data_IF_318837116248
#
_entry.id   IF_318837116248
#
_cell.length_a   1.000
_cell.length_b   1.000
_cell.length_c   1.000
_cell.angle_alpha   90.00
_cell.angle_beta   90.00
_cell.angle_gamma   90.00
#
_symmetry.space_group_name_H-M   'P 1'
#
loop_
_entity.id
_entity.type
_entity.pdbx_description
1 polymer ?
#
# COMPACT_ATOMS: atom_id res chain seq x y z
N UNK A 1 -28.23 -10.48 -4.33
CA UNK A 1 -27.00 -9.97 -4.24
C UNK A 1 -26.36 -9.92 -3.56
N UNK A 2 -25.06 -10.95 -2.73
CA UNK A 2 -24.52 -10.96 -1.78
C UNK A 2 -23.58 -9.67 -1.94
N UNK A 3 -23.13 -8.96 -1.10
CA UNK A 3 -22.16 -7.68 -0.99
C UNK A 3 -21.40 -8.08 -0.32
N UNK A 4 -20.21 -7.85 -1.07
CA UNK A 4 -18.56 -8.22 -0.48
C UNK A 4 -18.36 -7.14 -0.09
N UNK A 5 -17.54 -6.62 1.32
CA UNK A 5 -16.87 -5.53 1.61
C UNK A 5 -15.07 -6.12 1.51
N UNK A 6 -14.25 -5.11 1.07
CA UNK A 6 -13.00 -5.06 0.57
C UNK A 6 -12.77 -4.25 1.74
N UNK A 7 -11.52 -4.42 2.64
CA UNK A 7 -10.34 -3.84 3.33
C UNK A 7 -10.06 -2.67 3.48
N UNK A 8 -9.74 -2.51 1.98
CA UNK A 8 -9.44 -0.87 1.31
C UNK A 8 -10.68 0.06 1.14
N UNK A 9 -12.28 -0.47 1.20
CA UNK A 9 -13.22 0.30 1.51
C UNK A 9 -13.49 0.68 2.24
N UNK A 10 -13.05 -0.03 3.76
CA UNK A 10 -13.42 0.24 5.18
C UNK A 10 -12.11 1.23 5.73
N UNK A 11 -11.16 1.43 4.96
CA UNK A 11 -9.64 1.98 5.31
C UNK A 11 -9.49 2.90 4.74
N UNK A 12 -10.78 3.33 3.36
CA UNK A 12 -10.79 4.89 2.69
C UNK A 12 -12.05 5.41 3.26
N UNK A 13 -13.08 4.87 3.49
CA UNK A 13 -14.43 5.50 4.27
C UNK A 13 -13.56 6.16 6.29
N UNK A 14 -13.02 5.48 6.77
CA UNK A 14 -12.20 5.87 7.47
C UNK A 14 -11.77 7.45 7.37
N UNK A 15 -11.12 7.46 6.19
CA UNK A 15 -10.49 8.60 5.99
C UNK A 15 -11.65 10.37 5.78
N UNK A 16 -12.65 9.53 5.48
CA UNK A 16 -13.57 10.80 4.85
C UNK A 16 -14.38 11.36 6.52
N UNK A 17 -15.03 12.26 5.98
CA UNK A 17 -15.58 13.26 7.26
C UNK A 17 -16.46 12.41 7.78
N UNK A 18 -17.32 12.43 9.00
CA UNK A 18 -18.25 12.01 9.63
C UNK A 18 -20.04 11.97 8.57
N UNK A 19 -19.67 13.34 8.05
CA UNK A 19 -20.74 13.43 7.26
C UNK A 19 -21.04 12.65 5.95
N UNK A 20 -19.64 12.38 5.19
CA UNK A 20 -19.44 11.90 4.22
C UNK A 20 -19.73 9.97 4.30
N UNK A 21 -19.20 9.67 5.56
CA UNK A 21 -19.59 8.42 6.07
C UNK A 21 -20.73 7.90 6.03
N UNK A 22 -21.58 8.51 7.07
CA UNK A 22 -22.87 8.76 7.06
C UNK A 22 -23.45 8.45 5.55
N UNK A 23 -23.45 9.70 4.30
CA UNK A 23 -23.81 9.01 2.96
C UNK A 23 -23.39 7.90 2.61
N UNK A 24 -22.63 7.30 2.58
CA UNK A 24 -21.76 6.81 2.21
C UNK A 24 -22.18 4.60 2.90
N UNK A 25 -22.35 5.09 4.02
CA UNK A 25 -22.59 3.98 4.34
C UNK A 25 -24.40 3.45 4.32
N UNK A 26 -25.13 4.64 3.59
CA UNK A 26 -26.23 5.36 3.21
C UNK A 26 -26.73 4.27 1.66
N UNK A 27 -25.78 4.87 0.92
CA UNK A 27 -25.72 4.39 0.00
C UNK A 27 -25.21 2.82 -0.31
N UNK A 28 -24.27 2.61 0.50
CA UNK A 28 -23.89 1.18 0.30
C UNK A 28 -25.36 0.00 0.95
N UNK A 29 -26.29 0.64 2.18
CA UNK A 29 -27.15 -0.30 2.22
C UNK A 29 -28.14 -0.28 1.35
N UNK A 30 -28.78 0.96 0.54
CA UNK A 30 -29.73 1.27 -0.22
C UNK A 30 -29.32 0.08 -1.62
N UNK A 31 -27.86 0.01 -2.21
CA UNK A 31 -27.54 -0.83 -3.08
C UNK A 31 -27.20 -2.11 -2.50
N UNK A 32 -27.47 -2.79 -1.00
CA UNK A 32 -27.82 -4.09 -0.25
C UNK A 32 -29.16 -4.51 -0.29
N UNK A 33 -30.24 -3.32 -0.24
CA UNK A 33 -31.59 -3.80 -0.57
C UNK A 33 -32.35 -3.46 -2.01
N UNK A 34 -31.49 -2.70 -3.15
CA UNK A 34 -32.07 -2.92 -4.01
C UNK A 34 -31.12 -2.05 -5.10
N UNK A 35 -30.14 -3.26 -5.55
CA UNK A 35 -28.76 -2.79 -6.50
C UNK A 35 -29.38 -2.54 -7.28
N UNK A 36 -30.58 -2.52 -8.30
CA UNK A 36 -31.00 -1.81 -9.18
C UNK A 36 -31.82 -0.71 -9.43
N UNK A 37 -31.72 -0.31 -8.14
CA UNK A 37 -32.04 1.37 -8.10
C UNK A 37 -31.64 2.25 -9.48
N UNK A 38 -32.49 2.85 -9.87
CA UNK A 38 -31.83 3.86 -10.58
C UNK A 38 -30.74 5.37 -10.11
N UNK A 39 -31.15 5.52 -8.72
CA UNK A 39 -30.48 6.45 -8.70
C UNK A 39 -29.22 6.23 -7.93
N UNK A 40 -28.64 5.09 -8.05
CA UNK A 40 -27.31 4.36 -7.96
C UNK A 40 -26.34 4.63 -8.92
N UNK A 41 -26.51 5.57 -9.68
CA UNK A 41 -25.54 5.92 -11.28
C UNK A 41 -25.01 5.10 -11.23
N UNK A 42 -24.54 3.75 -12.12
CA UNK A 42 -23.29 3.12 -11.97
C UNK A 42 -22.94 3.44 -13.47
N UNK A 43 -21.65 3.86 -13.09
CA UNK A 43 -20.70 4.47 -14.17
C UNK A 43 -19.58 3.39 -14.67
N UNK A 44 -19.60 2.59 -15.44
CA UNK A 44 -18.61 1.92 -15.95
C UNK A 44 -17.01 2.79 -16.06
N UNK A 45 -15.87 2.25 -15.40
CA UNK A 45 -14.62 3.02 -15.31
C UNK A 45 -13.80 2.55 -16.96
N UNK A 46 -14.17 3.27 -17.89
CA UNK A 46 -13.55 2.87 -19.25
C UNK A 46 -11.76 2.61 -19.40
N UNK A 47 -11.39 3.84 -18.12
CA UNK A 47 -9.83 3.59 -18.13
C UNK A 47 -8.93 2.48 -17.10
N UNK A 48 -10.00 1.76 -16.38
CA UNK A 48 -9.45 0.83 -15.72
C UNK A 48 -9.19 -0.37 -16.88
N UNK A 49 -8.40 -1.55 -16.14
CA UNK A 49 -7.85 -2.50 -16.54
C UNK A 49 -8.94 -3.66 -16.49
N UNK A 50 -9.42 -3.78 -15.23
CA UNK A 50 -10.46 -4.20 -14.75
C UNK A 50 -12.30 -3.93 -15.33
N UNK A 51 -12.32 -5.00 -16.20
CA UNK A 51 -13.50 -4.31 -17.04
C UNK A 51 -15.09 -4.37 -16.16
N UNK A 52 -15.19 -4.96 -15.11
CA UNK A 52 -15.49 -5.29 -13.75
C UNK A 52 -15.70 -4.31 -12.85
N UNK A 53 -14.53 -3.37 -12.68
CA UNK A 53 -15.04 -1.69 -11.83
C UNK A 53 -15.67 -0.93 -12.71
N UNK A 54 -16.88 -0.15 -11.51
CA UNK A 54 -17.97 0.22 -11.91
C UNK A 54 -17.64 1.62 -10.73
N UNK A 55 -17.98 2.78 -10.64
CA UNK A 55 -18.50 4.07 -10.03
C UNK A 55 -19.50 4.25 -9.62
N UNK A 56 -19.93 3.94 -8.42
CA UNK A 56 -21.51 4.32 -7.32
C UNK A 56 -21.61 5.62 -7.37
N UNK A 57 -22.43 6.51 -7.92
CA UNK A 57 -21.91 7.87 -7.05
C UNK A 57 -22.78 7.74 -5.59
N UNK A 58 -22.39 8.52 -4.40
CA UNK A 58 -22.70 9.16 -3.43
C UNK A 58 -23.12 10.29 -3.39
N UNK A 59 -22.40 11.60 -3.52
CA UNK A 59 -22.82 12.75 -3.90
C UNK A 59 -22.53 13.26 -5.24
N UNK A 60 -21.95 14.66 -4.81
CA UNK A 60 -21.24 15.55 -6.14
C UNK A 60 -20.10 15.31 -5.92
N UNK A 61 -19.26 14.72 -4.97
CA UNK A 61 -18.06 14.87 -4.88
C UNK A 61 -17.53 13.19 -4.52
N UNK A 62 -18.50 12.57 -3.93
CA UNK A 62 -18.14 11.52 -3.47
C UNK A 62 -18.45 10.30 -4.17
N UNK A 63 -17.44 8.83 -4.46
CA UNK A 63 -17.74 8.18 -5.25
C UNK A 63 -16.94 6.42 -4.57
N UNK A 64 -18.49 5.62 -4.93
CA UNK A 64 -17.54 4.31 -3.97
C UNK A 64 -17.32 3.56 -5.78
N UNK A 65 -15.93 2.66 -5.87
CA UNK A 65 -15.38 1.90 -6.26
C UNK A 65 -16.47 0.32 -6.10
N UNK A 66 -16.96 -0.26 -7.05
CA UNK A 66 -17.07 -1.40 -6.69
C UNK A 66 -16.88 -2.19 -7.82
N UNK A 67 -16.76 -3.41 -7.49
CA UNK A 67 -16.56 -4.75 -8.51
C UNK A 67 -17.66 -5.47 -8.69
N UNK A 68 -18.27 -5.51 -9.81
CA UNK A 68 -19.59 -6.29 -10.42
C UNK A 68 -19.85 -7.20 -11.18
N UNK A 69 -19.45 -8.17 -10.80
CA UNK A 69 -19.32 -9.85 -11.53
C UNK A 69 -20.55 -10.34 -11.33
N UNK A 70 -21.03 -11.10 -12.19
CA UNK A 70 -22.08 -11.97 -12.31
C UNK A 70 -23.30 -11.74 -11.30
N UNK A 71 -23.57 -12.02 -9.92
CA UNK A 71 -24.64 -11.66 -9.24
C UNK A 71 -23.93 -11.09 -8.00
N UNK A 72 -22.97 -10.94 -7.56
CA UNK A 72 -21.91 -10.09 -6.59
C UNK A 72 -21.97 -8.92 -6.56
N UNK A 73 -21.66 -7.76 -5.71
CA UNK A 73 -21.08 -6.78 -6.18
C UNK A 73 -20.57 -6.48 -4.87
N UNK A 74 -18.97 -6.27 -4.87
CA UNK A 74 -18.07 -6.18 -4.10
C UNK A 74 -17.71 -4.48 -3.99
N UNK A 75 -17.49 -3.96 -2.43
CA UNK A 75 -17.37 -2.51 -2.00
C UNK A 75 -16.20 -2.61 -2.19
N UNK A 76 -15.15 -2.12 -3.19
CA UNK A 76 -13.79 -2.06 -3.52
C UNK A 76 -13.02 -1.14 -2.70
N UNK A 77 -13.80 0.22 -3.07
CA UNK A 77 -12.66 1.49 -2.23
C UNK A 77 -13.60 2.46 -2.09
N UNK A 78 -13.51 4.13 -1.17
CA UNK A 78 -14.19 5.03 -1.95
C UNK A 78 -13.64 6.27 -1.25
N UNK A 79 -14.26 7.56 -2.24
CA UNK A 79 -12.94 8.65 -1.89
C UNK A 79 -14.04 9.71 -3.04
N UNK A 80 -12.96 10.96 -3.01
CA UNK A 80 -13.38 12.30 -3.45
C UNK A 80 -13.31 11.42 -5.35
N UNK A 81 -14.10 11.98 -5.57
CA UNK A 81 -14.47 11.59 -7.02
C UNK A 81 -13.03 11.17 -8.12
N UNK A 82 -12.04 11.81 -8.07
CA UNK A 82 -10.78 11.77 -9.53
C UNK A 82 -10.01 11.09 -8.93
N UNK A 83 -9.67 11.02 -7.37
CA UNK A 83 -8.99 9.99 -6.66
C UNK A 83 -9.47 8.84 -6.08
N UNK A 84 -11.17 8.53 -6.16
CA UNK A 84 -11.64 7.18 -6.57
C UNK A 84 -11.46 6.75 -8.20
N UNK A 85 -11.15 7.69 -9.06
CA UNK A 85 -11.23 6.93 -10.50
C UNK A 85 -9.78 6.46 -10.82
N UNK A 86 -8.91 7.04 -9.90
CA UNK A 86 -7.43 7.13 -10.05
C UNK A 86 -6.98 5.50 -9.13
N UNK A 87 -7.80 5.24 -7.93
CA UNK A 87 -7.14 4.11 -7.06
C UNK A 87 -7.74 3.20 -8.44
N UNK A 88 -8.93 3.43 -8.86
CA UNK A 88 -9.58 1.81 -9.67
C UNK A 88 -9.06 1.59 -10.84
N UNK A 89 -8.08 2.86 -11.59
CA UNK A 89 -7.62 2.87 -12.57
C UNK A 89 -6.13 1.96 -12.68
N UNK A 90 -5.93 1.97 -11.21
CA UNK A 90 -4.74 1.44 -11.09
C UNK A 90 -4.74 0.10 -10.01
N UNK A 91 -5.64 -0.59 -10.15
CA UNK A 91 -5.69 -1.64 -9.95
C UNK A 91 -6.76 -2.84 -10.52
N UNK A 92 -6.74 -3.84 -10.10
CA UNK A 92 -7.53 -5.10 -11.01
C UNK A 92 -8.22 -6.22 -9.88
N UNK A 93 -9.14 -6.71 -9.47
CA UNK A 93 -9.70 -7.54 -8.75
C UNK A 93 -9.11 -9.26 -9.88
N UNK A 94 -8.18 -9.98 -9.17
CA UNK A 94 -8.01 -11.33 -9.78
C UNK A 94 -8.12 -12.22 -8.42
N UNK A 95 -7.73 -13.71 -9.21
CA UNK A 95 -7.80 -14.83 -8.16
C UNK A 95 -6.30 -15.19 -8.30
N UNK A 96 -5.64 -15.16 -7.58
CA UNK A 96 -4.53 -15.82 -7.21
C UNK A 96 -3.89 -17.15 -7.94
N UNK A 97 -3.04 -17.09 -8.88
CA UNK A 97 -3.01 -18.47 -9.44
C UNK A 97 -2.66 -19.54 -9.10
N UNK A 98 -1.80 -19.45 -7.60
CA UNK A 98 -1.27 -20.22 -6.68
C UNK A 98 -1.80 -21.08 -5.49
N UNK A 99 -2.14 -19.96 -5.20
CA UNK A 99 -3.68 -19.55 -3.77
C UNK A 99 -4.81 -20.09 -3.78
N UNK A 100 -5.30 -19.46 -5.12
CA UNK A 100 -6.79 -19.18 -5.35
C UNK A 100 -7.56 -18.45 -4.47
N UNK A 101 -6.49 -17.47 -3.84
CA UNK A 101 -7.09 -16.17 -2.98
C UNK A 101 -7.77 -15.33 -3.89
N UNK A 102 -9.10 -14.71 -3.58
CA UNK A 102 -9.27 -13.18 -4.42
C UNK A 102 -8.20 -12.38 -3.59
N UNK A 103 -8.03 -11.14 -4.79
CA UNK A 103 -7.21 -9.48 -4.32
C UNK A 103 -7.14 -9.06 -5.33
N UNK A 104 -7.39 -7.79 -4.81
CA UNK A 104 -7.31 -6.62 -5.35
C UNK A 104 -5.89 -6.14 -5.58
N UNK A 105 -5.11 -6.13 -6.84
CA UNK A 105 -3.63 -6.42 -6.99
C UNK A 105 -3.70 -4.65 -7.86
N UNK A 106 -2.15 -3.85 -7.39
CA UNK A 106 -1.60 -2.72 -7.69
C UNK A 106 -1.04 -3.05 -9.52
N UNK A 107 -1.67 -2.61 -10.37
CA UNK A 107 -0.85 -2.89 -11.84
C UNK A 107 0.80 -2.21 -11.46
N UNK A 108 1.64 -3.35 -12.15
CA UNK A 108 2.88 -2.26 -12.16
C UNK A 108 3.16 -1.30 -13.34
N UNK A 109 2.23 -1.43 -14.19
CA UNK A 109 2.71 -0.45 -14.85
C UNK A 109 2.05 0.72 -14.91
N UNK A 110 1.00 1.11 -13.82
CA UNK A 110 0.43 2.42 -13.17
C UNK A 110 1.03 2.59 -11.67
N UNK A 111 2.44 2.02 -11.24
CA UNK A 111 2.68 2.47 -10.24
C UNK A 111 4.17 3.36 -11.16
N UNK A 112 3.50 4.71 -11.62
CA UNK A 112 5.13 5.80 -11.70
C UNK A 112 5.81 5.15 -11.10
N UNK A 113 7.01 5.20 -11.90
CA UNK A 113 8.81 5.08 -11.69
C UNK A 113 9.40 5.54 -10.83
N UNK A 114 8.04 6.40 -9.64
CA UNK A 114 8.37 7.48 -8.71
C UNK A 114 9.39 7.02 -7.25
N UNK A 115 9.32 5.59 -7.06
CA UNK A 115 10.52 4.83 -6.57
C UNK A 115 12.12 4.71 -6.80
N UNK A 116 12.25 5.07 -8.01
CA UNK A 116 13.45 5.18 -8.33
C UNK A 116 14.34 6.35 -8.39
N UNK A 117 12.92 7.84 -7.91
CA UNK A 117 13.73 9.34 -7.70
C UNK A 117 13.76 9.65 -6.60
N UNK A 118 14.07 8.23 -5.55
CA UNK A 118 15.12 9.10 -4.19
C UNK A 118 16.38 8.98 -4.85
N UNK A 119 16.71 10.42 -5.00
CA UNK A 119 18.12 11.01 -5.55
C UNK A 119 19.12 10.13 -4.72
N UNK A 120 19.65 8.86 -5.36
CA UNK A 120 20.71 8.34 -5.07
C UNK A 120 22.04 9.37 -4.69
N UNK A 121 22.14 9.44 -4.32
CA UNK A 121 23.80 10.20 -3.79
C UNK A 121 24.40 9.05 -4.27
N UNK A 122 25.14 9.11 -5.61
CA UNK A 122 25.86 8.43 -6.31
C UNK A 122 27.31 8.14 -5.40
N UNK A 123 26.90 7.28 -4.78
CA UNK A 123 28.29 6.47 -3.72
C UNK A 123 28.64 5.43 -3.52
N UNK A 124 27.07 4.40 -2.84
CA UNK A 124 27.36 3.32 -2.59
C UNK A 124 27.05 2.33 -3.84
N UNK A 125 27.79 1.26 -3.52
CA UNK A 125 27.61 -0.39 -4.60
C UNK A 125 26.59 -0.60 -5.04
N UNK A 126 25.81 -0.87 -5.72
CA UNK A 126 24.39 -1.77 -5.34
C UNK A 126 24.41 -2.64 -4.54
N UNK A 127 23.22 -2.53 -3.38
CA UNK A 127 23.40 -4.13 -2.51
C UNK A 127 22.84 -5.27 -3.35
N UNK A 128 23.36 -6.08 -2.86
CA UNK A 128 22.83 -7.46 -3.51
C UNK A 128 21.57 -7.51 -3.74
N UNK A 129 20.57 -8.27 -4.36
CA UNK A 129 19.24 -9.04 -4.42
C UNK A 129 18.86 -9.93 -3.48
N UNK A 130 17.80 -9.17 -2.43
CA UNK A 130 17.64 -10.34 -1.25
C UNK A 130 17.49 -11.78 -1.71
N UNK A 131 16.40 -11.89 -2.82
CA UNK A 131 15.91 -13.24 -3.48
C UNK A 131 16.68 -13.55 -4.75
N UNK A 132 17.79 -13.42 -4.81
CA UNK A 132 18.66 -14.00 -6.11
C UNK A 132 18.63 -15.38 -5.99
N UNK A 133 18.24 -15.95 -4.91
CA UNK A 133 18.58 -17.80 -5.17
C UNK A 133 17.29 -18.14 -4.97
N UNK A 134 15.98 -17.31 -5.45
CA UNK A 134 14.86 -18.00 -5.26
C UNK A 134 14.24 -18.16 -6.54
N UNK A 135 13.22 -18.78 -6.55
CA UNK A 135 12.26 -19.06 -8.04
C UNK A 135 11.43 -18.66 -8.19
N UNK A 136 11.31 -18.16 -9.28
CA UNK A 136 9.61 -17.82 -9.28
C UNK A 136 8.51 -18.10 -8.43
N UNK A 137 8.32 -19.44 -8.84
CA UNK A 137 7.11 -20.59 -8.01
C UNK A 137 7.12 -20.02 -6.65
N UNK A 138 8.72 -19.73 -5.92
CA UNK A 138 8.76 -19.76 -4.73
C UNK A 138 8.09 -18.35 -4.04
N UNK A 139 8.14 -17.42 -4.92
CA UNK A 139 7.78 -15.89 -4.84
C UNK A 139 6.00 -16.31 -4.77
N UNK A 140 5.64 -16.74 -5.89
CA UNK A 140 4.08 -16.89 -6.12
C UNK A 140 3.88 -18.06 -5.04
N UNK A 141 4.22 -19.14 -4.64
CA UNK A 141 4.11 -19.77 -3.32
C UNK A 141 3.73 -19.06 -1.96
N UNK A 142 4.27 -17.67 -1.96
CA UNK A 142 4.33 -16.70 -1.19
C UNK A 142 3.09 -16.06 -1.50
N UNK A 143 2.39 -16.11 -2.07
CA UNK A 143 1.73 -15.36 -2.84
C UNK A 143 1.77 -14.05 -3.77
N UNK A 144 3.03 -14.03 -3.98
CA UNK A 144 3.41 -12.41 -4.76
C UNK A 144 2.70 -12.63 -6.17
N UNK A 145 2.11 -11.20 -7.01
CA UNK A 145 1.14 -11.02 -7.98
C UNK A 145 2.23 -11.59 -9.03
N UNK A 146 1.97 -11.68 -9.89
CA UNK A 146 2.77 -12.17 -11.16
C UNK A 146 3.28 -10.88 -11.87
N UNK A 147 2.45 -9.56 -11.65
CA UNK A 147 3.07 -8.36 -11.97
C UNK A 147 4.00 -7.36 -11.16
N UNK A 148 4.32 -8.23 -10.00
CA UNK A 148 4.96 -8.21 -9.25
C UNK A 148 6.33 -9.22 -8.68
N UNK A 149 6.92 -9.85 -9.29
CA UNK A 149 7.65 -10.93 -9.39
C UNK A 149 8.95 -10.67 -9.78
N UNK A 150 9.27 -9.43 -10.62
CA UNK A 150 10.22 -9.11 -10.98
C UNK A 150 11.23 -8.09 -9.78
N UNK A 151 10.03 -7.32 -9.57
CA UNK A 151 10.27 -6.04 -8.53
C UNK A 151 10.69 -6.89 -7.50
N UNK A 152 10.23 -7.87 -7.10
CA UNK A 152 10.68 -8.75 -5.69
C UNK A 152 11.94 -9.30 -5.54
N UNK A 153 12.08 -10.10 -6.86
CA UNK A 153 13.43 -10.66 -7.41
C UNK A 153 14.57 -9.54 -6.86
N UNK A 154 14.08 -8.54 -7.41
CA UNK A 154 15.25 -7.60 -7.69
C UNK A 154 15.33 -6.63 -6.60
N UNK A 155 14.91 -7.16 -5.30
CA UNK A 155 14.05 -5.78 -4.41
C UNK A 155 15.86 -6.36 -3.52
N UNK A 156 16.02 -5.28 -2.87
CA UNK A 156 17.13 -5.27 -1.82
C UNK A 156 16.65 -5.06 -0.17
N UNK A 157 17.57 -4.36 0.50
CA UNK A 157 17.58 -4.26 1.57
C UNK A 157 16.57 -3.14 1.96
N UNK A 158 17.22 -1.89 1.23
CA UNK A 158 16.61 -0.49 0.79
C UNK A 158 15.15 -0.60 0.19
N UNK A 159 14.89 -1.66 -0.74
CA UNK A 159 13.88 -1.29 -1.58
C UNK A 159 12.87 -2.23 -1.12
N UNK A 160 12.91 -3.43 -0.36
CA UNK A 160 11.67 -4.23 -0.08
C UNK A 160 10.57 -3.53 0.66
N UNK A 161 10.66 -2.87 1.60
CA UNK A 161 9.42 -2.36 2.41
C UNK A 161 8.88 -1.43 1.23
N UNK A 162 9.12 -0.65 0.35
CA UNK A 162 8.42 0.40 -0.65
C UNK A 162 7.60 -0.61 -1.34
N UNK A 163 8.29 -1.95 -1.35
CA UNK A 163 7.96 -2.99 -2.51
C UNK A 163 6.52 -3.42 -2.02
N UNK A 164 7.00 -3.77 -0.61
CA UNK A 164 5.33 -4.16 0.32
C UNK A 164 4.31 -3.57 0.37
N UNK A 165 4.56 -2.63 0.05
CA UNK A 165 3.23 -1.79 0.32
C UNK A 165 2.12 -1.80 -0.83
N UNK A 166 2.89 -2.47 -1.93
CA UNK A 166 1.96 -2.45 -3.49
C UNK A 166 1.07 -3.97 -3.34
N UNK A 167 2.09 -4.79 -2.41
CA UNK A 167 1.78 -6.69 -2.66
C UNK A 167 0.25 -6.87 -1.60
N UNK A 168 -0.42 -7.81 -1.50
CA UNK A 168 -1.38 -8.20 -0.64
C UNK A 168 -0.31 -8.35 0.79
N UNK A 169 -1.19 -8.38 2.21
CA UNK A 169 -0.58 -8.24 3.12
C UNK A 169 0.19 -9.77 3.94
N UNK A 170 -0.49 -10.33 2.84
CA UNK A 170 -0.21 -11.67 3.28
C UNK A 170 1.20 -12.25 2.38
N UNK A 171 1.35 -11.46 1.40
CA UNK A 171 2.00 -11.75 0.03
C UNK A 171 3.57 -11.04 1.27
N UNK A 172 3.62 -9.41 1.54
CA UNK A 172 4.28 -8.89 2.42
C UNK A 172 4.60 -9.46 3.55
N UNK A 173 3.87 -10.26 4.50
CA UNK A 173 4.54 -11.34 5.34
C UNK A 173 5.22 -12.10 5.08
N UNK A 174 4.66 -13.07 3.68
CA UNK A 174 5.89 -13.86 3.28
C UNK A 174 7.08 -13.94 3.04
N UNK A 175 7.35 -12.50 1.98
CA UNK A 175 7.99 -12.13 1.73
C UNK A 175 8.86 -11.03 2.42
N UNK A 176 8.79 -10.97 3.59
CA UNK A 176 9.64 -10.41 4.40
C UNK A 176 9.83 -11.22 5.40
N UNK A 177 9.20 -12.50 5.86
CA UNK A 177 10.27 -13.89 6.31
C UNK A 177 10.55 -14.63 5.66
N UNK A 178 10.78 -14.72 4.19
CA UNK A 178 11.70 -15.18 3.52
C UNK A 178 13.03 -14.12 3.64
N UNK A 179 13.04 -12.96 3.34
CA UNK A 179 13.69 -12.37 3.57
C UNK A 179 14.80 -12.31 4.82
N UNK A 180 14.31 -12.89 6.03
CA UNK A 180 15.01 -13.68 7.70
C UNK A 180 15.00 -14.34 6.95
N UNK A 181 15.20 -15.64 6.37
CA UNK A 181 15.03 -17.07 5.97
C UNK A 181 14.42 -18.17 6.69
N UNK A 182 13.14 -17.49 7.00
CA UNK A 182 11.68 -18.21 7.13
C UNK A 182 11.10 -18.79 6.23
N UNK A 183 11.08 -19.70 5.62
CA UNK A 183 10.55 -19.79 4.55
C UNK A 183 9.27 -20.28 4.87
N UNK A 184 8.22 -19.52 3.92
CA UNK A 184 6.28 -19.47 3.93
C UNK A 184 6.36 -21.18 3.73
N UNK A 185 5.22 -21.80 4.72
CA UNK A 185 4.59 -22.90 4.53
C UNK A 185 4.06 -22.72 2.91
N UNK A 186 3.57 -24.08 2.19
CA UNK A 186 3.21 -24.16 0.87
C UNK A 186 1.83 -23.39 0.84
N UNK A 187 1.40 -22.71 -0.05
CA UNK A 187 0.14 -22.52 0.12
C UNK A 187 -1.11 -23.81 0.69
N UNK A 188 -1.63 -23.71 1.06
CA UNK A 188 -2.85 -25.04 1.38
C UNK A 188 -3.90 -24.46 0.35
N UNK A 189 -3.71 -24.70 -1.02
CA UNK A 189 -4.59 -24.37 -2.38
C UNK A 189 -6.50 -25.60 -1.31
N UNK A 190 -6.89 -24.15 -0.63
CA UNK A 190 -8.22 -24.97 -0.11
C UNK A 190 -9.11 -25.40 -1.33
N UNK A 191 -9.58 -26.88 -1.02
CA UNK A 191 -10.95 -27.27 -2.18
C UNK A 191 -11.69 -26.11 -2.27
N UNK A 192 -11.88 -25.32 -1.70
CA UNK A 192 -13.10 -24.29 -2.27
C UNK A 192 -12.98 -23.78 -3.51
N UNK A 193 -14.16 -23.77 -4.41
CA UNK A 193 -14.19 -23.52 -5.14
C UNK A 193 -14.66 -21.59 -5.40
N UNK A 194 -15.18 -21.06 -4.33
CA UNK A 194 -14.84 -19.40 -4.09
C UNK A 194 -13.94 -18.96 -3.83
N UNK A 195 -12.97 -18.18 -4.30
CA UNK A 195 -11.87 -17.41 -4.25
C UNK A 195 -12.18 -16.76 -3.00
N UNK A 196 -13.31 -15.75 -2.39
CA UNK A 196 -13.76 -15.67 -1.14
C UNK A 196 -13.81 -15.90 -0.25
N UNK A 197 -13.95 -17.22 -0.14
CA UNK A 197 -13.62 -18.33 0.94
C UNK A 197 -12.30 -18.81 1.62
N UNK A 198 -11.31 -18.64 0.26
CA UNK A 198 -10.07 -18.62 1.15
C UNK A 198 -9.34 -17.72 2.37
N UNK A 199 -9.19 -18.74 3.54
CA UNK A 199 -8.31 -17.70 4.57
C UNK A 199 -8.02 -16.50 4.45
N UNK A 200 -6.81 -16.39 3.36
CA UNK A 200 -6.59 -15.42 2.96
C UNK A 200 -7.35 -14.24 2.44
N UNK A 201 -8.02 -14.21 1.80
CA UNK A 201 -9.08 -13.86 1.44
C UNK A 201 -10.18 -13.14 2.17
N UNK A 202 -10.53 -14.12 2.95
CA UNK A 202 -11.30 -14.07 4.52
C UNK A 202 -10.57 -12.80 5.28
N UNK A 203 -9.27 -12.64 5.25
CA UNK A 203 -8.77 -11.32 5.88
C UNK A 203 -9.05 -10.11 5.24
N UNK A 204 -9.65 -10.13 3.89
CA UNK A 204 -9.30 -8.96 3.36
C UNK A 204 -11.14 -8.54 2.65
N UNK A 205 -12.00 -9.77 2.68
CA UNK A 205 -12.95 -9.30 2.04
C UNK A 205 -13.81 -10.37 2.91
N UNK A 206 -15.17 -9.41 2.96
CA UNK A 206 -16.11 -9.95 4.29
C UNK A 206 -17.51 -10.24 3.48
N UNK A 207 -17.58 -11.10 3.27
CA UNK A 207 -19.36 -11.61 2.63
C UNK A 207 -20.49 -11.37 3.28
N UNK A 208 -21.38 -10.42 3.44
CA UNK A 208 -22.56 -10.11 4.37
C UNK A 208 -23.90 -10.92 3.12
N UNK A 209 -24.49 -11.76 3.91
CA UNK A 209 -25.16 -12.47 4.17
C UNK A 209 -26.88 -12.11 4.49
N UNK A 210 -27.12 -11.08 5.16
CA UNK A 210 -28.11 -10.71 5.68
C UNK A 210 -28.23 -9.05 5.97
N UNK A 211 -28.96 -8.06 5.88
CA UNK A 211 -29.37 -6.46 5.91
C UNK A 211 -28.48 -5.93 7.58
N UNK A 212 -29.14 -6.49 8.32
CA UNK A 212 -28.51 -6.21 9.77
C UNK A 212 -26.76 -6.43 9.99
N UNK A 213 -25.93 -7.21 9.28
CA UNK A 213 -24.47 -7.38 9.30
C UNK A 213 -23.71 -6.21 8.81
N UNK A 214 -24.19 -5.64 7.86
CA UNK A 214 -23.65 -4.29 6.91
C UNK A 214 -22.89 -3.54 8.06
N UNK A 215 -23.51 -2.59 8.65
CA UNK A 215 -23.65 -1.72 9.73
C UNK A 215 -22.71 -2.26 10.88
N UNK A 216 -22.96 -3.44 11.48
CA UNK A 216 -22.54 -4.27 12.30
C UNK A 216 -20.54 -4.52 12.59
N UNK A 217 -20.78 -4.97 10.85
CA UNK A 217 -19.33 -5.16 10.42
C UNK A 217 -18.73 -4.30 10.27
N UNK A 218 -19.19 -3.09 9.62
CA UNK A 218 -18.32 -1.88 9.30
C UNK A 218 -17.73 -1.38 10.88
N UNK A 219 -18.42 -1.72 11.89
CA UNK A 219 -18.01 -0.84 13.19
C UNK A 219 -17.24 -2.20 14.10
N UNK A 220 -17.27 -3.56 13.93
CA UNK A 220 -16.88 -4.57 14.16
C UNK A 220 -15.26 -4.41 14.26
N UNK A 221 -14.79 -4.07 12.57
CA UNK A 221 -13.83 -4.03 11.96
C UNK A 221 -13.01 -2.39 12.48
N UNK A 222 -13.81 -1.83 12.51
CA UNK A 222 -13.66 -0.06 13.94
C UNK A 222 -12.78 -0.01 14.84
N UNK A 223 -13.30 -1.36 15.66
CA UNK A 223 -13.13 -1.49 17.07
C UNK A 223 -11.87 -3.14 16.72
N UNK A 224 -12.10 -3.82 16.06
CA UNK A 224 -10.61 -4.24 15.68
C UNK A 224 -9.13 -4.03 15.42
N UNK A 225 -9.45 -2.83 14.66
CA UNK A 225 -8.28 -1.96 14.31
C UNK A 225 -7.82 -0.85 15.21
N UNK A 226 -8.76 -0.83 16.06
CA UNK A 226 -8.51 0.31 17.24
C UNK A 226 -7.47 -0.62 18.09
N UNK A 227 -6.12 -1.21 18.22
CA UNK A 227 -5.50 -1.79 18.83
C UNK A 227 -4.97 -0.06 19.39
N UNK A 228 -5.75 -0.56 20.88
CA UNK A 228 -5.38 0.60 21.55
C UNK A 228 -3.98 0.40 22.38
N UNK A 229 -2.81 1.16 21.39
CA UNK A 229 -2.04 1.53 22.02
C UNK A 229 -1.87 1.55 23.30
N UNK A 230 -1.60 0.91 24.38
CA UNK A 230 -1.37 0.66 25.90
C UNK A 230 -0.51 1.81 26.09
N UNK A 231 -1.07 2.17 27.99
CA UNK A 231 -0.23 3.59 28.17
C UNK A 231 1.29 3.16 28.52
N UNK A 232 1.56 2.15 28.60
CA UNK A 232 3.07 1.95 28.31
C UNK A 232 3.84 1.74 27.09
N UNK A 233 2.72 2.21 25.76
CA UNK A 233 3.53 1.95 24.41
C UNK A 233 3.56 3.56 23.66
N UNK A 234 2.38 4.30 24.80
CA UNK A 234 2.21 5.83 24.32
C UNK A 234 3.56 6.73 25.09
N UNK A 235 4.01 5.76 26.24
CA UNK A 235 5.05 6.64 27.29
C UNK A 235 6.10 6.02 26.66
N UNK A 236 6.70 4.71 26.02
CA UNK A 236 7.70 4.55 25.09
C UNK A 236 7.84 4.99 23.89
N UNK A 237 6.78 5.50 22.88
CA UNK A 237 6.92 6.34 21.92
C UNK A 237 7.32 8.04 22.60
N UNK A 238 6.73 8.60 23.79
CA UNK A 238 6.60 9.90 24.34
C UNK A 238 8.13 9.85 24.57
N UNK A 239 8.78 8.43 25.21
CA UNK A 239 10.04 8.89 25.68
C UNK A 239 11.22 8.89 24.49
N UNK A 240 10.89 8.40 23.71
CA UNK A 240 11.62 7.94 22.42
C UNK A 240 12.02 9.36 21.60
N UNK A 241 10.61 10.12 21.96
CA UNK A 241 11.09 11.67 21.54
C UNK A 241 11.05 12.37 22.47
N UNK A 242 11.07 12.36 23.65
CA UNK A 242 11.76 13.02 24.75
C UNK A 242 12.74 13.23 25.05
N UNK A 243 14.12 12.44 24.53
CA UNK A 243 15.12 12.31 24.59
C UNK A 243 15.61 13.37 24.14
N UNK A 244 15.80 15.16 24.35
CA UNK A 244 17.01 15.67 23.99
C UNK A 244 17.54 15.25 23.39
N UNK A 245 18.33 15.07 21.94
CA UNK A 245 19.90 14.61 22.07
C UNK A 245 20.92 15.74 22.95
N UNK A 246 21.32 15.22 23.66
CA UNK A 246 22.24 16.20 24.57
C UNK A 246 22.91 17.05 23.94
N UNK A 247 23.27 18.36 23.78
CA UNK A 247 23.84 19.50 23.60
C UNK A 247 25.57 18.64 23.05
N UNK A 248 25.91 17.44 24.02
CA UNK A 248 27.62 17.19 24.12
C UNK A 248 27.68 16.37 22.24
N UNK A 249 26.87 15.83 22.01
CA UNK A 249 26.53 15.04 20.68
C UNK A 249 26.71 15.63 19.80
N UNK A 250 25.83 16.97 19.40
CA UNK A 250 25.51 17.56 18.31
C UNK A 250 27.07 19.06 18.63
N UNK A 251 27.89 19.22 19.52
CA UNK A 251 28.76 19.86 19.69
C UNK A 251 29.96 18.59 18.77
N UNK A 252 29.96 17.79 19.46
CA UNK A 252 31.35 16.73 18.67
C UNK A 252 30.96 16.37 17.02
N UNK A 253 29.93 16.51 16.14
CA UNK A 253 29.64 16.27 14.77
C UNK A 253 29.90 18.18 14.41
N UNK A 254 29.49 19.12 15.06
CA UNK A 254 29.86 20.45 14.50
C UNK A 254 31.43 20.60 14.79
N UNK A 255 32.25 19.96 15.50
CA UNK A 255 34.01 20.41 15.48
C UNK A 255 34.46 19.83 14.38
N UNK A 256 33.97 18.74 13.75
CA UNK A 256 34.19 17.93 12.84
C UNK A 256 34.14 18.56 11.26
N UNK A 257 32.76 19.32 11.51
CA UNK A 257 33.04 20.46 10.35
C UNK A 257 33.88 21.67 10.11
N UNK A 258 34.60 21.75 10.73
CA UNK A 258 35.38 22.93 11.00
C UNK A 258 36.86 22.92 10.38
N UNK A 259 36.94 22.04 9.20
CA UNK A 259 37.54 22.09 8.43
C UNK A 259 38.42 23.36 7.66
N UNK A 260 37.89 24.41 8.36
CA UNK A 260 38.35 25.69 7.54
C UNK A 260 39.31 26.68 7.74
N UNK A 261 39.37 26.18 9.48
CA UNK A 261 40.72 27.40 10.28
C UNK A 261 41.87 26.65 10.34
N UNK A 262 42.51 25.77 9.23
CA UNK A 262 44.00 25.51 10.02
C UNK A 262 45.21 26.55 9.37
N UNK A 263 45.44 27.46 10.39
CA UNK A 263 46.47 28.31 9.91
C UNK A 263 47.67 27.78 9.54
N UNK A 264 48.12 26.72 9.43
CA UNK A 264 49.50 26.05 8.70
C UNK A 264 49.61 26.16 7.06
N UNK A 265 48.48 26.50 6.38
CA UNK A 265 48.41 26.39 5.05
C UNK A 265 48.95 28.19 4.56
N UNK A 266 50.16 28.45 5.12
CA UNK A 266 50.04 29.74 3.96
C UNK A 266 50.41 29.76 2.89
N UNK A 267 49.47 30.40 2.14
CA UNK A 267 49.55 31.11 0.74
C UNK A 267 50.51 30.72 -0.31
N UNK A 268 50.24 30.44 -1.46
CA UNK A 268 50.73 31.03 -2.60
C UNK A 268 49.90 31.48 -4.02
N UNK A 269 48.70 32.78 -3.72
CA UNK A 269 47.88 33.47 -5.07
C UNK A 269 48.74 33.60 -5.85
N UNK A 270 48.53 32.86 -7.07
CA UNK A 270 48.98 33.20 -8.63
C UNK A 270 48.34 34.35 -8.99
N UNK A 271 48.75 35.75 -9.31
CA UNK A 271 47.91 36.50 -9.85
C UNK A 271 48.23 36.62 -11.50
N UNK A 272 47.34 36.42 -12.29
CA UNK A 272 47.67 36.37 -13.94
C UNK A 272 47.35 38.12 -14.21
N UNK A 273 48.28 38.32 -14.87
CA UNK A 273 48.39 39.71 -15.67
C UNK A 273 47.88 39.73 -16.64
N UNK A 274 47.43 40.53 -17.74
CA UNK A 274 46.61 40.76 -18.82
C UNK A 274 46.70 40.19 -19.98
N UNK A 275 47.94 39.22 -20.05
CA UNK A 275 48.65 38.83 -20.95
C UNK A 275 48.67 36.92 -21.06
N UNK A 276 47.96 36.95 -19.90
CA UNK A 276 47.56 35.31 -19.92
C UNK A 276 48.62 34.04 -19.93
N UNK A 277 49.97 34.30 -20.23
CA UNK A 277 50.56 33.47 -19.92
C UNK A 277 51.35 33.41 -18.15
N UNK A 278 51.78 31.69 -17.41
CA UNK A 278 51.71 31.10 -16.15
C UNK A 278 53.55 31.50 -16.20
N UNK A 279 54.03 32.57 -15.58
CA UNK A 279 55.36 31.84 -14.54
C UNK A 279 55.31 30.63 -13.98
#
# INVERSE_FOLDING_TARGET
MPLIIADSFSDSLDKLTGKEQAAVKQTAFDMQVNPENPGLSFHRIDKSKDKYFWSVRVNRDIRIIVHKRGESVLLAYVDHHDDAYKWAEKRRLEVHPRTGAAQIVELRERVEEVVVRRVVEETAPPKPPLFAGESDDTLLDCGVPEDWIGDVRTATEDTLLDICRFLPEEASEAVLNLAVGIRPAPPEKPDTSDPFAHPDAQRRFWTLQQGEELRRAMRARQAKLKVSVDKSQRDLFSSYFRHPHSDAENTRQMRDRDLAERPDLAFRRWKKGPDGSPQ
#
